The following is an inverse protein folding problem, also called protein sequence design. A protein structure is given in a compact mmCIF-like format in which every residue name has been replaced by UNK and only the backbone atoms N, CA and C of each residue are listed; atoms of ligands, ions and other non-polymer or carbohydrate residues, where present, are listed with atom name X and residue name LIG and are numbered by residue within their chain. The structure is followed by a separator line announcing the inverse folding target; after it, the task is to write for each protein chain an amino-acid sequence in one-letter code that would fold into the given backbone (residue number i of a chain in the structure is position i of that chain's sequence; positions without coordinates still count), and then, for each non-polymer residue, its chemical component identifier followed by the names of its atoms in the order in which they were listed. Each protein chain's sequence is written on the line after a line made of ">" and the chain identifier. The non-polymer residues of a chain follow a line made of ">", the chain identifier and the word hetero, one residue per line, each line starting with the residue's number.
data_IF_601422699382
#
_entry.id   IF_601422699382
#
_cell.length_a   1.000
_cell.length_b   1.000
_cell.length_c   1.000
_cell.angle_alpha   90.00
_cell.angle_beta   90.00
_cell.angle_gamma   90.00
#
_symmetry.space_group_name_H-M   'P 1'
#
loop_
_entity.id
_entity.type
_entity.pdbx_description
1 polymer ?
#
# COMPACT_ATOMS: atom_id res chain seq x y z
N UNK A 1 23.60 12.17 -9.41
CA UNK A 1 22.27 11.29 -9.04
C UNK A 1 20.64 12.21 -9.33
N UNK A 2 20.15 11.63 -10.08
CA UNK A 2 18.82 12.57 -10.25
C UNK A 2 17.83 13.24 -9.55
N UNK A 3 17.76 14.12 -8.83
CA UNK A 3 16.70 15.10 -8.27
C UNK A 3 15.80 14.87 -9.20
N UNK A 4 14.36 14.31 -8.72
CA UNK A 4 13.45 14.52 -9.12
C UNK A 4 12.39 15.77 -8.42
N UNK A 5 12.67 16.53 -9.16
CA UNK A 5 12.36 17.80 -9.37
C UNK A 5 10.79 17.84 -9.60
N UNK A 6 9.82 17.73 -8.47
CA UNK A 6 8.37 17.99 -9.13
C UNK A 6 8.00 19.54 -9.51
N UNK A 7 8.80 20.02 -10.99
CA UNK A 7 7.59 20.83 -11.97
C UNK A 7 6.98 20.95 -11.75
N UNK A 8 6.12 22.24 -10.95
CA UNK A 8 4.93 22.69 -11.47
C UNK A 8 4.78 22.85 -12.77
N UNK A 9 3.04 22.20 -13.44
CA UNK A 9 2.73 22.33 -14.61
C UNK A 9 2.36 21.33 -15.63
N UNK A 10 1.32 20.54 -15.09
CA UNK A 10 0.85 19.57 -15.79
C UNK A 10 -0.48 19.45 -15.71
N UNK A 11 -1.30 20.40 -16.77
CA UNK A 11 -2.67 20.55 -16.48
C UNK A 11 -3.83 18.58 -16.46
N UNK A 12 -3.28 18.28 -16.12
CA UNK A 12 -4.60 16.89 -15.25
C UNK A 12 -5.79 17.44 -14.39
N UNK A 13 -6.72 17.49 -14.65
CA UNK A 13 -7.19 17.70 -13.54
C UNK A 13 -7.35 16.33 -12.22
N UNK A 14 -6.26 17.00 -11.91
CA UNK A 14 -5.43 16.01 -10.43
C UNK A 14 -6.89 16.15 -9.21
N UNK A 15 -8.00 15.09 -9.10
CA UNK A 15 -8.31 15.13 -7.97
C UNK A 15 -7.46 15.52 -7.07
N UNK A 16 -7.33 16.58 -6.14
CA UNK A 16 -6.45 16.68 -4.76
C UNK A 16 -7.17 15.78 -4.17
N UNK A 17 -5.93 14.82 -3.38
CA UNK A 17 -6.74 13.66 -2.31
C UNK A 17 -7.18 14.11 -1.51
N UNK A 18 -6.85 15.38 -0.98
CA UNK A 18 -7.35 15.96 0.22
C UNK A 18 -9.10 16.43 0.05
N UNK A 19 -9.31 16.86 -1.52
CA UNK A 19 -10.58 17.14 -1.25
C UNK A 19 -11.43 16.19 -1.57
N UNK A 20 -11.24 14.63 -2.00
CA UNK A 20 -11.18 13.65 -1.77
C UNK A 20 -11.52 12.42 -0.85
N UNK A 21 -10.65 12.84 0.08
CA UNK A 21 -10.35 12.05 1.28
C UNK A 21 -10.53 12.75 2.34
N UNK A 22 -10.58 14.38 2.67
CA UNK A 22 -10.46 15.09 3.73
C UNK A 22 -8.92 14.47 4.44
N UNK A 23 -9.47 14.43 5.71
CA UNK A 23 -8.42 13.81 6.69
C UNK A 23 -8.13 12.54 6.96
N UNK A 24 -8.67 11.77 6.07
CA UNK A 24 -8.36 9.82 5.52
C UNK A 24 -6.82 9.86 4.87
N UNK A 25 -6.03 10.49 5.21
CA UNK A 25 -5.02 10.51 3.74
C UNK A 25 -3.91 10.43 4.95
N UNK A 26 -2.84 9.20 4.68
CA UNK A 26 -1.65 9.18 5.19
C UNK A 26 -0.54 9.12 4.11
N UNK A 27 0.09 9.88 4.18
CA UNK A 27 1.47 9.92 3.48
C UNK A 27 2.55 10.65 3.99
N UNK A 28 3.62 10.20 3.57
CA UNK A 28 5.04 10.39 3.39
C UNK A 28 5.49 12.38 3.12
N UNK A 29 6.19 12.84 3.73
CA UNK A 29 6.36 14.40 4.31
C UNK A 29 5.03 15.65 4.11
N UNK A 30 3.83 14.72 3.71
CA UNK A 30 2.49 15.59 3.61
C UNK A 30 2.05 16.87 4.45
N UNK A 31 2.48 16.56 5.95
CA UNK A 31 2.43 17.76 6.84
C UNK A 31 3.06 18.88 6.22
N UNK A 32 4.00 19.17 5.07
CA UNK A 32 4.40 19.96 5.17
C UNK A 32 3.48 20.50 4.06
N UNK A 33 2.74 20.35 3.85
CA UNK A 33 1.63 20.88 2.23
C UNK A 33 0.32 21.02 2.95
N UNK A 34 -0.32 20.12 3.37
CA UNK A 34 -1.49 19.76 3.83
C UNK A 34 -1.75 19.88 5.45
N UNK A 35 -2.40 20.81 6.06
CA UNK A 35 -2.82 20.85 7.69
C UNK A 35 -3.57 19.66 8.30
N UNK A 36 -4.48 19.20 7.64
CA UNK A 36 -5.09 18.06 7.96
C UNK A 36 -5.11 16.40 7.99
N UNK A 37 -3.78 15.62 7.26
CA UNK A 37 -3.40 14.81 6.66
C UNK A 37 -2.32 14.46 7.63
N UNK A 38 -2.24 13.03 7.96
CA UNK A 38 -1.34 12.15 9.15
C UNK A 38 -0.23 11.81 8.62
N UNK A 39 1.38 11.65 9.34
CA UNK A 39 2.62 12.02 8.44
C UNK A 39 2.54 10.20 8.05
N UNK A 40 2.99 9.60 7.08
CA UNK A 40 3.64 7.82 7.12
C UNK A 40 4.75 8.42 7.50
N UNK A 41 5.54 7.36 8.09
CA UNK A 41 6.89 7.14 8.09
C UNK A 41 7.89 6.58 6.91
N UNK A 42 9.54 6.79 6.71
CA UNK A 42 9.99 6.35 5.77
C UNK A 42 9.92 4.89 6.26
N UNK A 43 10.50 3.72 4.90
CA UNK A 43 11.06 2.81 4.91
C UNK A 43 10.38 1.91 5.80
N UNK A 44 8.90 1.96 6.07
CA UNK A 44 7.98 1.37 6.74
C UNK A 44 7.00 -0.17 5.70
N UNK A 45 7.42 -1.13 5.20
CA UNK A 45 6.94 -1.54 4.20
C UNK A 45 6.26 -2.62 5.08
N UNK A 46 6.57 -2.81 6.51
CA UNK A 46 6.25 -4.33 7.23
C UNK A 46 4.55 -3.20 8.15
N UNK A 47 4.17 -2.01 7.78
CA UNK A 47 2.92 -1.62 7.95
C UNK A 47 2.32 -1.04 6.70
N UNK A 48 2.82 -1.51 5.50
CA UNK A 48 1.92 -0.99 4.04
C UNK A 48 1.32 -2.70 4.01
N UNK A 49 -0.34 -2.20 3.86
CA UNK A 49 -1.08 -3.48 3.38
C UNK A 49 -0.95 -4.14 1.87
N UNK A 50 -0.65 -3.08 1.55
CA UNK A 50 0.14 -3.77 -0.12
C UNK A 50 1.22 -4.87 0.37
N UNK A 51 2.45 -3.86 0.72
CA UNK A 51 3.76 -5.01 0.40
C UNK A 51 3.49 -6.11 1.62
N UNK A 52 2.62 -6.27 2.56
CA UNK A 52 2.84 -7.58 3.19
C UNK A 52 1.73 -8.15 3.33
N UNK A 53 1.11 -8.12 2.63
CA UNK A 53 0.02 -8.79 2.42
C UNK A 53 -0.34 -8.76 0.62
N UNK A 54 -1.16 -7.85 -0.17
CA UNK A 54 -1.19 -8.00 -1.14
C UNK A 54 -0.31 -8.19 -2.88
N UNK A 55 0.57 -8.15 -2.22
CA UNK A 55 1.70 -7.73 -3.56
C UNK A 55 2.28 -9.86 -3.52
N UNK A 56 2.16 -10.13 -2.57
CA UNK A 56 2.63 -11.23 -2.05
C UNK A 56 1.23 -12.68 -2.46
N UNK A 57 0.25 -11.80 -2.07
CA UNK A 57 -0.88 -13.00 -2.23
C UNK A 57 -1.37 -13.02 -3.81
N UNK A 58 -1.13 -11.93 -4.36
CA UNK A 58 -1.80 -11.28 -6.07
C UNK A 58 -0.50 -12.47 -6.46
N UNK A 59 1.08 -11.99 -6.58
CA UNK A 59 1.89 -12.77 -7.09
C UNK A 59 1.58 -14.35 -7.28
N UNK A 60 1.56 -14.86 -5.88
CA UNK A 60 1.56 -16.02 -5.76
C UNK A 60 0.18 -16.92 -6.67
N UNK A 61 -1.37 -16.16 -6.57
CA UNK A 61 -2.30 -16.51 -7.34
C UNK A 61 -1.88 -16.81 -8.58
N UNK A 62 -1.50 -15.12 -9.15
CA UNK A 62 -1.14 -14.81 -10.23
C UNK A 62 -0.20 -16.07 -11.34
N UNK A 63 0.17 -16.51 -10.52
CA UNK A 63 1.74 -17.62 -10.74
C UNK A 63 1.75 -19.18 -10.42
N UNK A 64 0.45 -19.32 -10.20
CA UNK A 64 -0.07 -20.69 -10.00
C UNK A 64 -0.21 -21.11 -11.24
N UNK A 65 -0.49 -21.25 -12.68
CA UNK A 65 -0.83 -21.19 -13.47
C UNK A 65 0.60 -21.09 -14.43
N UNK A 66 1.63 -20.54 -13.50
CA UNK A 66 2.79 -20.27 -14.83
C UNK A 66 2.78 -19.59 -16.18
N UNK A 67 1.80 -18.96 -15.79
CA UNK A 67 1.52 -17.95 -17.36
C UNK A 67 3.35 -17.67 -18.10
N UNK A 68 2.76 -17.87 -19.53
CA UNK A 68 3.90 -18.07 -20.04
C UNK A 68 3.82 -16.58 -21.55
N UNK A 69 2.71 -16.43 -21.31
CA UNK A 69 2.45 -15.42 -22.36
C UNK A 69 2.40 -14.08 -21.54
N UNK A 70 2.24 -12.80 -21.87
CA UNK A 70 1.89 -11.29 -21.39
C UNK A 70 0.48 -11.17 -21.30
N UNK A 71 -0.77 -11.83 -21.79
CA UNK A 71 -1.79 -11.54 -21.77
C UNK A 71 -2.31 -12.49 -21.15
N UNK A 72 -2.38 -13.93 -21.18
CA UNK A 72 -2.03 -14.72 -19.77
C UNK A 72 -1.63 -14.40 -18.65
N UNK A 73 -0.74 -13.68 -18.22
CA UNK A 73 -0.70 -13.02 -16.91
C UNK A 73 -1.23 -11.95 -16.41
N UNK A 74 -1.96 -10.99 -17.54
CA UNK A 74 -2.38 -9.31 -17.16
C UNK A 74 -3.81 -10.39 -16.84
N UNK A 75 -4.96 -11.55 -17.54
CA UNK A 75 -5.55 -12.12 -17.16
C UNK A 75 -5.64 -12.28 -15.97
N UNK A 76 -4.66 -13.76 -15.33
CA UNK A 76 -3.77 -13.91 -14.43
C UNK A 76 -4.25 -13.29 -13.18
N UNK A 77 -3.61 -11.90 -13.03
CA UNK A 77 -3.91 -10.84 -12.03
C UNK A 77 -4.72 -10.30 -11.96
N UNK A 78 -5.40 -9.67 -13.14
CA UNK A 78 -7.11 -9.47 -13.00
C UNK A 78 -7.58 -10.29 -12.48
N UNK A 79 -7.85 -11.33 -12.51
CA UNK A 79 -8.66 -12.49 -11.63
C UNK A 79 -8.40 -12.80 -10.38
N UNK A 80 -7.15 -12.71 -10.06
CA UNK A 80 -7.10 -13.11 -8.69
C UNK A 80 -7.17 -11.95 -7.93
N UNK A 81 -6.56 -10.07 -8.48
CA UNK A 81 -7.70 -9.01 -8.10
C UNK A 81 -9.38 -9.24 -7.70
N UNK A 82 -10.04 -9.68 -8.59
CA UNK A 82 -11.25 -10.05 -8.69
C UNK A 82 -11.58 -11.19 -7.68
N UNK A 83 -11.02 -12.10 -7.45
CA UNK A 83 -10.96 -13.07 -6.57
C UNK A 83 -10.78 -12.70 -4.43
N UNK A 84 -10.27 -11.55 -4.40
CA UNK A 84 -9.48 -11.25 -3.41
C UNK A 84 -11.29 -11.16 -2.14
N UNK A 85 -11.23 -12.20 -1.61
CA UNK A 85 -12.47 -12.20 -0.83
C UNK A 85 -12.80 -11.16 0.34
N UNK A 86 -13.94 -10.77 0.66
CA UNK A 86 -13.94 -9.29 1.90
C UNK A 86 -13.18 -10.03 2.63
N UNK A 87 -13.49 -11.14 3.73
CA UNK A 87 -12.18 -11.75 4.71
C UNK A 87 -10.98 -11.61 4.46
N UNK A 88 -10.54 -11.66 3.40
CA UNK A 88 -8.87 -10.96 3.05
C UNK A 88 -8.93 -9.69 3.48
N UNK A 89 -9.56 -8.73 3.18
CA UNK A 89 -9.48 -7.62 3.17
C UNK A 89 -9.93 -6.70 4.78
N UNK A 90 -10.61 -7.32 5.59
CA UNK A 90 -10.69 -7.27 6.80
C UNK A 90 -9.41 -8.11 7.45
N UNK A 91 -8.68 -9.17 7.64
CA UNK A 91 -7.86 -9.58 8.26
C UNK A 91 -6.30 -8.40 8.05
N UNK A 92 -6.27 -8.37 6.61
CA UNK A 92 -5.37 -6.98 5.95
C UNK A 92 -5.87 -5.81 7.06
N UNK A 93 -6.45 -5.22 7.45
CA UNK A 93 -6.85 -4.25 8.27
C UNK A 93 -6.59 -4.34 9.78
N UNK A 94 -7.17 -5.97 10.03
CA UNK A 94 -6.83 -6.18 11.72
C UNK A 94 -5.44 -6.32 12.11
N UNK A 95 -4.60 -6.70 10.77
CA UNK A 95 -2.93 -7.16 10.69
C UNK A 95 -2.65 -5.76 11.02
N UNK A 96 -2.67 -4.41 9.87
CA UNK A 96 -2.76 -3.89 10.01
C UNK A 96 -2.41 -2.76 11.64
N UNK A 97 -3.64 -2.76 12.19
CA UNK A 97 -3.89 -2.35 13.59
C UNK A 97 -2.86 -2.96 14.41
N UNK A 98 -2.91 -4.38 14.13
CA UNK A 98 -1.48 -5.17 15.02
C UNK A 98 -0.24 -5.14 15.20
N UNK A 99 0.09 -4.37 13.65
CA UNK A 99 1.20 -4.21 13.18
C UNK A 99 1.88 -3.33 13.93
N UNK A 100 0.82 -1.97 13.67
CA UNK A 100 0.91 -0.83 14.44
C UNK A 100 1.33 -1.01 16.04
N UNK A 101 0.41 -1.76 16.92
CA UNK A 101 0.47 -1.71 18.29
C UNK A 101 2.33 -2.70 18.14
N UNK A 102 2.64 -3.28 17.70
CA UNK A 102 3.66 -4.18 17.92
C UNK A 102 4.89 -2.65 17.59
N UNK A 103 4.66 -1.88 16.11
CA UNK A 103 5.59 -0.70 16.40
C UNK A 103 6.04 0.04 17.07
N UNK A 104 4.78 0.27 17.82
CA UNK A 104 4.76 0.85 19.23
C UNK A 104 5.61 0.42 20.44
N UNK A 105 5.31 -1.10 20.79
CA UNK A 105 5.56 -1.69 21.64
C UNK A 105 7.26 -1.91 21.45
N UNK A 106 7.88 -1.83 20.32
CA UNK A 106 9.01 -1.97 19.80
C UNK A 106 9.81 -0.63 19.70
N UNK A 107 9.35 0.60 19.91
CA UNK A 107 9.84 1.83 19.61
C UNK A 107 10.40 2.06 18.25
N UNK A 108 9.47 1.74 17.71
CA UNK A 108 10.00 2.02 16.16
C UNK A 108 10.92 0.56 15.37
N UNK A 109 11.08 -0.29 15.96
CA UNK A 109 12.00 -0.82 15.31
C UNK A 109 11.47 -2.08 14.15
N UNK A 110 12.00 -2.35 13.05
CA UNK A 110 11.57 -3.16 11.94
C UNK A 110 11.14 -4.76 12.62
N UNK A 111 10.48 -5.82 12.06
CA UNK A 111 9.64 -6.62 12.42
C UNK A 111 9.23 -7.40 11.11
N UNK A 112 9.84 -8.52 10.91
CA UNK A 112 9.16 -9.69 9.31
C UNK A 112 7.84 -10.55 9.77
N UNK A 113 8.32 -10.92 11.15
CA UNK A 113 7.06 -11.73 11.07
C UNK A 113 6.16 -11.80 12.24
N UNK A 114 5.54 -10.27 12.02
CA UNK A 114 4.43 -10.29 13.46
C UNK A 114 3.01 -11.84 13.19
N UNK A 115 2.87 -11.75 12.25
CA UNK A 115 1.06 -12.28 11.68
C UNK A 115 1.48 -12.79 10.15
N UNK A 116 1.10 -14.03 10.26
CA UNK A 116 0.46 -14.67 9.30
C UNK A 116 -0.67 -15.01 8.48
#
# INVERSE_FOLDING_TARGET
>A
MPHYCYRSGLQHSEIDLADLFGTRVIAYQYPNSYAVALHWLPYSPDLNPCDFFLWGHIKDLANKKKPTELISLKRSITDSFAGIKRKNRENATDNFVTRLRYCITSDGSHFENVLH
#
